data_IF_751096421572
#
_entry.id   IF_751096421572
#
_cell.length_a   1.000
_cell.length_b   1.000
_cell.length_c   1.000
_cell.angle_alpha   90.00
_cell.angle_beta   90.00
_cell.angle_gamma   90.00
#
_symmetry.space_group_name_H-M   'P 1'
#
loop_
_entity.id
_entity.type
_entity.pdbx_description
1 polymer ?
#
# COMPACT_ATOMS: atom_id res chain seq x y z
N UNK A 1 0.49 2.29 -26.26
CA UNK A 1 -0.60 1.76 -25.53
C UNK A 1 -0.77 3.20 -24.80
N UNK A 2 -1.56 4.37 -24.79
CA UNK A 2 -1.68 4.99 -23.98
C UNK A 2 -2.42 4.66 -22.45
N UNK A 3 -1.88 4.13 -21.20
CA UNK A 3 -2.40 3.12 -20.40
C UNK A 3 -2.67 4.60 -19.78
N UNK A 4 -4.37 4.43 -19.53
CA UNK A 4 -5.16 5.46 -18.65
C UNK A 4 -4.59 5.09 -17.06
N UNK A 5 -4.10 6.02 -16.25
CA UNK A 5 -3.88 6.03 -15.16
C UNK A 5 -5.27 5.97 -14.27
N UNK A 6 -5.05 4.72 -13.84
CA UNK A 6 -6.14 4.57 -12.90
C UNK A 6 -6.47 5.59 -11.48
N UNK A 7 -7.41 5.57 -11.07
CA UNK A 7 -8.04 6.27 -9.56
C UNK A 7 -6.51 5.67 -8.55
N UNK A 8 -6.52 4.66 -8.37
CA UNK A 8 -5.45 4.09 -7.61
C UNK A 8 -3.97 4.55 -7.87
N UNK A 9 -3.61 4.87 -9.13
CA UNK A 9 -2.45 5.46 -9.32
C UNK A 9 -2.26 6.94 -8.74
N UNK A 10 -3.28 7.28 -9.10
CA UNK A 10 -3.26 8.94 -8.90
C UNK A 10 -3.45 9.31 -7.05
N UNK A 11 -4.16 8.44 -6.23
CA UNK A 11 -3.90 8.39 -4.74
C UNK A 11 -2.51 8.10 -4.46
N UNK A 12 -1.74 7.31 -5.05
CA UNK A 12 -0.15 7.11 -4.13
C UNK A 12 0.86 7.86 -4.92
N UNK A 13 0.46 8.61 -6.37
CA UNK A 13 1.35 9.71 -6.55
C UNK A 13 1.12 10.96 -6.06
N UNK A 14 0.11 11.18 -5.29
CA UNK A 14 -0.27 12.48 -3.92
C UNK A 14 0.19 12.04 -3.12
N UNK A 15 0.07 10.83 -2.67
CA UNK A 15 0.97 10.40 -1.21
C UNK A 15 2.12 10.24 -1.09
N UNK A 16 2.97 10.27 -2.56
CA UNK A 16 4.15 10.37 -2.56
C UNK A 16 4.93 11.95 -2.36
N UNK A 17 3.79 12.68 -3.39
CA UNK A 17 4.09 14.01 -2.90
C UNK A 17 3.86 14.46 -1.36
N UNK A 18 3.08 13.94 -1.10
CA UNK A 18 3.19 14.33 0.76
C UNK A 18 3.97 14.10 1.05
N UNK A 19 4.36 12.56 1.38
CA UNK A 19 5.40 11.91 1.83
C UNK A 19 6.74 12.94 2.06
N UNK A 20 6.95 13.41 0.89
CA UNK A 20 8.30 14.09 0.29
C UNK A 20 7.91 15.06 0.97
N UNK A 21 7.02 15.80 0.98
CA UNK A 21 6.42 17.36 1.94
C UNK A 21 6.74 17.10 3.31
N UNK A 22 6.37 16.29 3.99
CA UNK A 22 6.21 16.18 5.28
C UNK A 22 8.32 16.04 5.73
N UNK A 23 8.64 14.86 4.80
CA UNK A 23 10.10 14.47 5.38
C UNK A 23 10.54 15.82 4.94
N UNK A 24 10.43 16.64 4.60
CA UNK A 24 11.29 17.87 3.85
C UNK A 24 11.32 19.05 5.17
N UNK A 25 10.41 18.93 6.12
CA UNK A 25 10.32 19.32 7.46
C UNK A 25 8.70 20.21 7.23
N UNK A 26 7.65 20.20 6.31
CA UNK A 26 6.67 21.53 6.37
C UNK A 26 6.08 21.21 7.01
N UNK A 27 5.51 21.97 7.87
CA UNK A 27 4.62 22.52 8.72
C UNK A 27 3.51 21.47 9.04
N UNK A 28 3.28 21.23 8.16
CA UNK A 28 1.93 20.31 8.33
C UNK A 28 2.08 18.96 8.58
N UNK A 29 3.21 18.29 8.23
CA UNK A 29 3.89 17.49 8.69
C UNK A 29 3.12 16.14 8.06
N UNK A 30 3.31 15.01 8.59
CA UNK A 30 2.22 13.60 8.32
C UNK A 30 0.81 13.75 8.15
N UNK A 31 0.59 14.60 8.33
CA UNK A 31 -0.91 15.24 8.64
C UNK A 31 -2.38 15.05 7.60
N UNK A 32 -0.98 15.68 6.15
CA UNK A 32 -1.80 15.99 4.81
C UNK A 32 -2.07 14.74 4.47
N UNK A 33 -0.43 13.57 4.76
CA UNK A 33 -1.01 12.10 3.79
C UNK A 33 -1.53 11.48 5.00
N UNK A 34 -1.77 11.53 5.95
CA UNK A 34 -2.39 10.61 6.97
C UNK A 34 -3.87 10.85 6.28
N UNK A 35 -4.47 12.13 6.39
CA UNK A 35 -5.77 12.21 5.98
C UNK A 35 -5.91 11.79 4.31
N UNK A 36 -5.15 12.10 3.59
CA UNK A 36 -5.78 11.16 2.29
C UNK A 36 -5.58 9.68 2.39
N UNK A 37 -5.01 9.00 2.91
CA UNK A 37 -4.61 7.81 3.58
C UNK A 37 -6.25 7.36 3.70
N UNK A 38 -6.73 7.83 4.98
CA UNK A 38 -7.73 7.83 5.31
C UNK A 38 -8.91 7.82 4.42
N UNK A 39 -8.94 8.92 3.26
CA UNK A 39 -9.55 9.08 2.31
C UNK A 39 -10.05 7.67 1.15
N UNK A 40 -8.62 7.74 0.69
CA UNK A 40 -8.17 6.67 -0.15
C UNK A 40 -8.66 4.85 0.85
N UNK A 41 -8.94 4.70 1.54
CA UNK A 41 -9.00 3.80 2.53
C UNK A 41 -10.82 3.58 2.77
N UNK A 42 -11.10 4.62 2.96
CA UNK A 42 -12.79 4.73 2.86
C UNK A 42 -13.42 4.57 1.68
N UNK A 43 -12.67 5.02 0.24
CA UNK A 43 -13.33 5.25 -0.99
C UNK A 43 -12.72 3.58 -1.25
N UNK A 44 -11.93 2.73 -1.38
CA UNK A 44 -11.53 1.53 -1.76
C UNK A 44 -12.67 0.95 -1.10
N UNK A 45 -13.53 0.86 0.47
CA UNK A 45 -13.99 0.21 1.34
C UNK A 45 -15.23 0.24 0.42
N UNK A 46 -15.98 1.39 0.42
CA UNK A 46 -17.03 1.97 -0.09
C UNK A 46 -17.31 1.05 -1.59
N UNK A 47 -16.03 1.34 -2.47
CA UNK A 47 -16.28 0.85 -4.40
C UNK A 47 -16.35 -0.74 -3.67
N UNK A 48 -15.56 -1.14 -2.82
CA UNK A 48 -15.73 -2.93 -2.53
C UNK A 48 -16.74 -3.50 -1.91
N UNK A 49 -17.99 -2.63 -1.58
CA UNK A 49 -19.07 -2.99 -1.56
C UNK A 49 -18.97 -2.69 0.70
N UNK A 50 -18.56 -1.87 1.16
CA UNK A 50 -18.18 -1.58 2.17
C UNK A 50 -19.03 -1.67 3.51
N UNK A 51 -20.63 -1.71 3.15
CA UNK A 51 -21.51 -2.33 3.93
C UNK A 51 -21.33 -3.79 4.57
N UNK A 52 -20.91 -4.73 3.42
CA UNK A 52 -21.06 -6.05 3.57
C UNK A 52 -19.31 -6.25 4.15
N UNK A 53 -19.04 -6.96 5.61
CA UNK A 53 -18.21 -7.59 6.36
C UNK A 53 -16.69 -7.77 5.68
N UNK A 54 -17.45 -8.32 4.07
CA UNK A 54 -15.91 -8.81 3.06
C UNK A 54 -15.66 -7.80 2.89
N UNK A 55 -15.90 -6.37 2.75
CA UNK A 55 -15.18 -5.25 2.04
C UNK A 55 -13.85 -5.39 2.95
N UNK A 56 -14.14 -5.47 3.97
CA UNK A 56 -12.71 -5.14 4.54
C UNK A 56 -11.55 -6.30 4.99
N UNK A 57 -11.99 -7.24 4.14
CA UNK A 57 -11.62 -8.31 3.95
C UNK A 57 -10.73 -8.53 2.15
N UNK A 58 -11.05 -7.49 1.30
CA UNK A 58 -10.93 -7.01 -0.08
C UNK A 58 -9.40 -6.27 -0.30
N UNK A 59 -9.01 -7.10 -0.73
CA UNK A 59 -7.44 -7.14 -1.25
C UNK A 59 -6.85 -5.69 -1.35
N UNK A 60 -7.48 -4.76 -2.00
CA UNK A 60 -7.00 -3.22 -2.39
C UNK A 60 -7.49 -2.37 -0.99
N UNK A 61 -8.23 -2.86 0.31
CA UNK A 61 -8.46 -2.19 1.09
C UNK A 61 -7.43 -2.69 2.35
N UNK A 62 -7.29 -3.73 2.58
CA UNK A 62 -5.96 -4.35 2.94
C UNK A 62 -5.14 -3.84 2.87
N UNK A 63 -4.39 -3.54 1.84
CA UNK A 63 -3.22 -2.96 1.83
C UNK A 63 -3.03 -1.37 1.92
N UNK A 64 -4.14 -0.80 1.82
CA UNK A 64 -4.47 0.57 2.08
C UNK A 64 -4.61 0.74 3.78
N UNK A 65 -5.18 -0.07 4.52
CA UNK A 65 -5.01 -0.29 6.04
C UNK A 65 -3.77 -0.78 6.19
N UNK A 66 -2.93 -1.51 5.64
CA UNK A 66 -1.69 -1.48 6.25
C UNK A 66 -0.66 -0.50 5.51
N UNK A 67 -0.82 0.14 4.75
CA UNK A 67 -0.18 1.11 4.81
C UNK A 67 -0.53 2.36 5.85
N UNK A 68 -1.83 3.00 5.97
CA UNK A 68 -1.89 4.09 6.88
C UNK A 68 -1.52 3.36 8.09
N UNK A 69 -1.52 2.11 8.37
CA UNK A 69 -1.32 1.30 9.97
C UNK A 69 0.17 1.99 10.08
N UNK A 70 1.27 1.83 8.83
CA UNK A 70 2.88 1.93 8.94
C UNK A 70 3.18 3.39 9.29
N UNK A 71 2.15 3.78 8.40
CA UNK A 71 2.10 5.91 8.48
C UNK A 71 2.20 6.21 9.88
N UNK A 72 0.98 5.57 10.82
CA UNK A 72 0.41 5.54 11.90
C UNK A 72 1.87 5.57 13.16
N UNK A 73 2.31 4.29 12.96
CA UNK A 73 3.09 3.69 13.70
C UNK A 73 4.58 4.27 13.25
N UNK A 74 4.73 4.94 12.17
CA UNK A 74 6.33 6.14 11.95
C UNK A 74 5.78 7.14 13.11
N UNK A 75 4.85 7.58 13.09
CA UNK A 75 4.74 8.60 13.86
C UNK A 75 5.42 8.24 15.25
N UNK A 76 5.44 7.48 16.05
CA UNK A 76 6.07 6.76 17.30
C UNK A 76 8.09 7.06 16.74
N UNK A 77 8.38 6.99 15.03
CA UNK A 77 9.90 7.16 14.95
C UNK A 77 10.45 8.38 14.78
N UNK A 78 11.38 8.62 15.52
CA UNK A 78 11.65 10.15 15.95
C UNK A 78 13.03 10.08 14.51
N UNK A 79 13.18 9.29 14.27
CA UNK A 79 14.52 9.05 13.16
C UNK A 79 14.21 9.47 11.56
N UNK A 80 12.57 9.43 11.28
CA UNK A 80 11.94 9.19 10.12
C UNK A 80 12.28 8.14 9.20
N UNK A 81 12.85 7.37 10.02
CA UNK A 81 13.65 5.73 8.85
C UNK A 81 11.91 5.35 8.46
N UNK A 82 11.14 4.80 9.25
CA UNK A 82 9.73 4.18 9.15
C UNK A 82 9.03 4.81 7.69
N UNK A 83 8.69 6.15 7.66
CA UNK A 83 8.48 7.00 6.56
C UNK A 83 9.08 6.95 5.56
N UNK A 84 10.57 7.55 5.33
CA UNK A 84 11.72 6.93 4.47
C UNK A 84 11.76 5.60 3.64
N UNK A 85 11.67 4.97 4.65
CA UNK A 85 11.49 3.25 4.03
C UNK A 85 9.51 3.45 3.05
N UNK A 86 8.86 4.09 3.75
CA UNK A 86 7.25 4.53 2.92
C UNK A 86 7.32 4.98 1.90
N UNK A 87 7.80 5.99 2.02
CA UNK A 87 8.46 7.18 0.56
C UNK A 87 8.86 6.06 -0.65
N UNK A 88 9.92 5.39 -0.23
CA UNK A 88 10.76 4.12 -1.44
C UNK A 88 9.62 3.62 -1.70
N UNK A 89 8.92 2.55 -0.68
CA UNK A 89 7.68 2.21 -1.30
C UNK A 89 6.68 2.53 -2.05
N UNK A 90 6.49 3.54 -1.98
CA UNK A 90 5.03 3.97 -2.70
C UNK A 90 5.86 4.90 -3.85
N UNK A 91 6.83 5.20 -3.96
CA UNK A 91 7.66 5.57 -4.98
C UNK A 91 7.26 4.28 -5.77
N UNK A 92 8.37 3.43 -5.51
CA UNK A 92 8.94 2.31 -6.30
C UNK A 92 7.37 1.65 -6.78
N UNK A 93 5.78 2.15 -6.31
CA UNK A 93 4.82 1.53 -6.23
C UNK A 93 4.08 2.55 -7.73
N UNK A 94 4.33 3.71 -7.58
CA UNK A 94 4.13 4.85 -8.34
C UNK A 94 4.45 4.95 -10.22
N UNK A 95 6.00 4.08 -9.87
CA UNK A 95 6.94 4.25 -10.90
C UNK A 95 6.82 3.15 -11.58
N UNK A 96 7.07 1.71 -10.78
CA UNK A 96 7.45 0.84 -11.37
C UNK A 96 6.11 -0.16 -11.26
N UNK A 97 4.78 0.10 -10.28
CA UNK A 97 3.68 -0.96 -10.26
C UNK A 97 3.97 -1.59 -9.18
N UNK A 98 5.10 -1.80 -8.42
CA UNK A 98 5.86 -2.72 -7.70
C UNK A 98 5.24 -2.22 -5.89
N UNK A 99 4.44 -2.87 -5.24
CA UNK A 99 3.92 -2.60 -3.68
C UNK A 99 4.68 -3.40 -3.23
N UNK A 100 5.07 -3.04 -1.98
CA UNK A 100 5.62 -3.81 -0.87
C UNK A 100 5.10 -4.22 0.06
N UNK A 101 3.81 -3.12 0.36
CA UNK A 101 2.73 -3.62 0.92
C UNK A 101 2.18 -4.59 0.62
N UNK A 102 1.62 -4.67 -0.88
CA UNK A 102 0.89 -5.52 -1.25
C UNK A 102 1.33 -6.94 -0.90
N UNK A 103 2.81 -7.32 -1.03
CA UNK A 103 3.35 -8.59 -1.14
C UNK A 103 3.29 -8.84 0.45
N UNK A 104 3.98 -7.89 1.43
CA UNK A 104 3.34 -8.75 2.56
C UNK A 104 1.84 -8.57 3.05
N UNK A 105 1.01 -7.88 2.68
CA UNK A 105 -0.08 -8.50 2.80
C UNK A 105 -0.54 -9.83 2.12
N UNK A 106 -0.31 -9.84 1.07
CA UNK A 106 -0.44 -11.37 0.28
C UNK A 106 0.12 -12.71 1.16
N UNK A 107 1.09 -12.16 2.50
CA UNK A 107 1.95 -13.27 2.81
C UNK A 107 0.96 -13.41 4.27
N UNK A 108 0.03 -12.87 4.45
CA UNK A 108 -0.99 -13.06 5.78
C UNK A 108 -1.76 -14.85 5.26
N UNK A 109 -1.75 -14.84 6.88
CA UNK A 109 -2.41 -16.15 6.76
C UNK A 109 -3.83 -15.99 5.94
N UNK A 110 -4.99 -15.55 6.14
CA UNK A 110 -6.14 -15.60 5.62
C UNK A 110 -5.94 -15.23 3.57
N UNK A 111 -4.47 -14.74 3.29
CA UNK A 111 -4.48 -14.19 1.73
C UNK A 111 -3.65 -15.12 1.02
N UNK A 112 -2.95 -16.41 2.05
CA UNK A 112 -2.12 -17.39 1.42
C UNK A 112 -3.31 -18.89 1.73
N UNK A 113 -3.18 -19.83 0.70
CA UNK A 113 -3.10 -21.09 0.64
C UNK A 113 -2.16 -22.17 1.29
N UNK A 114 -0.94 -21.71 0.86
CA UNK A 114 -0.01 -22.64 1.22
C UNK A 114 0.66 -22.28 2.75
N UNK A 115 1.89 -23.30 2.82
CA UNK A 115 2.10 -22.81 4.45
C UNK A 115 3.25 -21.94 4.59
N UNK A 116 3.42 -20.71 5.41
CA UNK A 116 5.13 -19.74 5.09
C UNK A 116 6.11 -20.20 5.01
N UNK A 117 6.52 -20.27 4.27
CA UNK A 117 7.84 -21.01 3.29
C UNK A 117 8.83 -19.68 3.18
N UNK A 118 10.21 -19.69 3.45
CA UNK A 118 11.20 -18.98 2.75
C UNK A 118 10.96 -19.20 1.16
N UNK A 119 10.85 -20.23 0.39
CA UNK A 119 10.26 -20.18 -0.47
C UNK A 119 9.28 -19.34 -1.05
N UNK A 120 8.37 -19.23 -0.37
CA UNK A 120 6.95 -18.43 -0.87
C UNK A 120 7.62 -16.87 -0.58
N UNK A 121 7.98 -16.35 0.75
CA UNK A 121 8.62 -15.15 0.95
C UNK A 121 9.18 -14.94 -0.76
N UNK A 122 10.71 -15.40 -0.61
CA UNK A 122 11.26 -14.93 -1.97
C UNK A 122 10.63 -14.97 -3.27
N UNK A 123 9.90 -15.82 -3.56
CA UNK A 123 9.08 -15.93 -4.49
C UNK A 123 7.95 -14.50 -5.01
N UNK A 124 7.36 -14.28 -3.10
CA UNK A 124 6.74 -13.07 -3.46
C UNK A 124 7.34 -11.62 -3.80
N UNK A 125 8.54 -11.62 -3.04
CA UNK A 125 8.98 -10.13 -3.16
C UNK A 125 9.87 -10.39 -4.60
N UNK A 126 10.69 -11.49 -5.35
CA UNK A 126 11.17 -11.45 -6.27
C UNK A 126 10.62 -11.24 -7.88
N UNK A 127 8.98 -11.56 -8.02
CA UNK A 127 8.10 -11.08 -8.54
C UNK A 127 7.72 -10.04 -9.27
N UNK A 128 8.01 -10.25 -10.49
CA UNK A 128 8.08 -8.87 -11.50
C UNK A 128 6.66 -8.52 -10.86
N UNK A 129 6.61 -7.21 -11.66
CA UNK A 129 5.05 -5.66 -10.95
C UNK A 129 4.00 -6.39 -12.43
N UNK A 130 3.86 -7.31 -11.90
CA UNK A 130 2.19 -7.50 -13.01
C UNK A 130 1.21 -6.50 -12.75
N UNK A 131 0.87 -5.81 -13.78
CA UNK A 131 -0.43 -5.23 -13.70
C UNK A 131 -1.50 -6.14 -13.49
N UNK A 132 -2.18 -5.84 -12.40
CA UNK A 132 -3.51 -6.63 -11.71
C UNK A 132 -3.88 -7.47 -11.38
N UNK A 133 -2.80 -8.32 -11.00
CA UNK A 133 -3.29 -9.59 -10.16
C UNK A 133 -1.45 -9.83 -9.35
N UNK A 134 -1.67 -9.96 -8.12
CA UNK A 134 -1.20 -10.72 -7.12
C UNK A 134 -1.94 -11.99 -6.64
N UNK A 135 -3.52 -11.78 -6.80
CA UNK A 135 -4.69 -12.80 -6.33
C UNK A 135 -4.43 -13.71 -7.56
N UNK A 136 -3.52 -14.17 -8.60
CA UNK A 136 -3.78 -15.09 -9.71
C UNK A 136 -2.77 -15.86 -9.26
N UNK A 137 -1.38 -15.70 -8.78
CA UNK A 137 -0.43 -16.66 -8.38
C UNK A 137 -0.13 -17.52 -7.71
N UNK A 138 -1.33 -17.43 -6.50
CA UNK A 138 -1.60 -18.48 -5.65
C UNK A 138 -2.10 -19.97 -6.08
N UNK A 139 -2.48 -19.77 -7.39
CA UNK A 139 -2.59 -20.77 -8.33
C UNK A 139 -1.44 -21.92 -8.62
#
# INVERSE_FOLDING_TARGET
MKQTRDTAWWYWLASAVLLVQALSGCPLGFTPVIALSLIQTLHFWIREGGLDPRGLAAFPVQVRIGYLGWLVAGLADPTGLMHGIQLVGTSAMALFGYCPMARMVSLLPWNRHQPLSLRLVARTFLQAPTAGNIRVQAN
#
